data_IF_454761683750
#
_entry.id   IF_454761683750
#
_cell.length_a   1.000
_cell.length_b   1.000
_cell.length_c   1.000
_cell.angle_alpha   90.00
_cell.angle_beta   90.00
_cell.angle_gamma   90.00
#
_symmetry.space_group_name_H-M   'P 1'
#
loop_
_entity.id
_entity.type
_entity.pdbx_description
1 polymer ?
#
# COMPACT_ATOMS: atom_id res chain seq x y z
N UNK A 1 8.47 8.26 -3.07
CA UNK A 1 7.97 8.25 -4.73
C UNK A 1 7.34 8.87 -5.26
N UNK A 2 7.06 9.87 -6.23
CA UNK A 2 6.55 10.65 -7.08
C UNK A 2 6.41 10.10 -8.42
N UNK A 3 5.23 9.94 -8.65
CA UNK A 3 4.39 9.46 -10.39
C UNK A 3 3.29 10.41 -10.23
N UNK A 4 3.08 11.61 -11.57
CA UNK A 4 2.14 11.67 -12.09
C UNK A 4 1.05 12.49 -10.87
N UNK A 5 1.54 13.50 -9.85
CA UNK A 5 1.04 14.14 -9.05
C UNK A 5 0.70 13.04 -7.93
N UNK A 6 0.79 11.52 -7.60
CA UNK A 6 0.77 10.70 -6.58
C UNK A 6 2.07 10.80 -5.82
N UNK A 7 1.91 11.29 -4.86
CA UNK A 7 2.71 10.95 -3.72
C UNK A 7 2.91 9.46 -3.05
N UNK A 8 3.75 8.62 -2.27
CA UNK A 8 3.94 7.41 -1.72
C UNK A 8 5.18 7.23 -1.33
N UNK A 9 5.38 7.38 0.25
CA UNK A 9 5.72 7.07 1.18
C UNK A 9 6.14 5.85 1.47
N UNK A 10 7.48 5.23 0.95
CA UNK A 10 8.17 3.64 0.62
C UNK A 10 9.15 3.34 1.76
N UNK A 11 8.69 2.00 2.69
CA UNK A 11 9.65 1.64 3.67
C UNK A 11 9.39 0.28 4.07
N UNK A 12 10.44 -0.75 4.04
CA UNK A 12 10.04 -2.01 5.00
C UNK A 12 9.44 -1.80 6.21
N UNK A 13 9.37 -0.80 7.11
CA UNK A 13 8.37 -0.54 8.19
C UNK A 13 8.35 -0.93 9.70
N UNK A 14 10.06 -1.97 10.11
CA UNK A 14 10.58 -1.90 11.14
C UNK A 14 10.82 -0.31 11.83
N UNK A 15 11.27 0.45 11.39
CA UNK A 15 11.47 1.72 12.59
C UNK A 15 9.94 2.17 12.75
N UNK A 16 8.89 1.90 12.12
CA UNK A 16 7.50 2.34 12.19
C UNK A 16 6.56 1.95 13.19
N UNK A 17 6.93 0.70 13.98
CA UNK A 17 6.29 -0.41 14.77
C UNK A 17 4.86 -1.08 14.38
N UNK A 18 4.88 -1.16 12.88
CA UNK A 18 4.40 -1.47 12.23
C UNK A 18 3.22 -2.69 12.65
N UNK A 19 4.12 -3.75 13.70
CA UNK A 19 3.59 -4.74 14.42
C UNK A 19 2.68 -4.26 15.54
N UNK A 20 2.42 -3.24 16.21
CA UNK A 20 1.60 -2.74 17.09
C UNK A 20 0.82 -1.61 16.02
N UNK A 21 0.57 -0.94 15.64
CA UNK A 21 0.31 -0.12 15.02
C UNK A 21 0.73 0.60 13.24
N UNK A 22 0.25 1.35 12.78
CA UNK A 22 0.44 1.80 11.35
C UNK A 22 0.25 3.45 11.65
N UNK A 23 -0.48 3.85 12.65
CA UNK A 23 -0.38 5.09 13.00
C UNK A 23 0.73 6.19 12.61
N UNK A 24 1.67 6.31 13.25
CA UNK A 24 3.13 6.17 12.71
C UNK A 24 3.47 6.55 11.57
N UNK A 25 3.32 5.49 10.88
CA UNK A 25 3.82 5.67 9.15
C UNK A 25 2.82 6.29 9.03
N UNK A 26 1.78 6.37 8.90
CA UNK A 26 0.53 7.32 7.97
C UNK A 26 0.62 8.82 8.40
N UNK A 27 1.22 8.96 10.03
CA UNK A 27 1.96 10.39 10.30
C UNK A 27 3.05 10.80 9.38
N UNK A 28 3.50 10.14 8.95
CA UNK A 28 5.25 10.19 8.49
C UNK A 28 5.13 10.39 7.10
N UNK A 29 4.10 9.67 6.04
CA UNK A 29 3.39 9.80 4.95
C UNK A 29 2.54 11.23 4.70
N UNK A 30 2.08 11.49 5.85
CA UNK A 30 0.86 12.66 5.56
C UNK A 30 2.06 14.13 6.00
N UNK A 31 3.12 13.75 6.56
CA UNK A 31 4.14 15.01 6.64
C UNK A 31 4.64 15.52 5.66
N UNK A 32 4.82 13.83 4.57
CA UNK A 32 5.65 14.21 2.94
C UNK A 32 4.65 14.47 2.30
N UNK A 33 3.11 14.62 2.71
CA UNK A 33 2.21 15.04 1.34
C UNK A 33 1.77 14.13 0.76
N UNK A 34 2.13 12.52 1.16
CA UNK A 34 1.91 11.69 0.26
C UNK A 34 0.34 11.15 0.78
N UNK A 35 -0.32 10.20 -0.11
CA UNK A 35 -1.49 10.29 -0.35
C UNK A 35 -1.20 8.26 -0.13
N UNK A 36 -0.48 7.84 -0.24
CA UNK A 36 0.02 5.82 0.10
C UNK A 36 1.53 6.03 1.08
N UNK A 37 1.37 5.03 1.79
CA UNK A 37 2.58 4.67 2.23
C UNK A 37 2.63 3.14 2.26
N UNK A 38 3.35 2.73 1.38
CA UNK A 38 3.96 1.56 1.32
C UNK A 38 4.64 0.50 2.19
N UNK A 39 4.15 -0.54 2.63
CA UNK A 39 5.55 -0.80 3.95
C UNK A 39 5.42 -2.52 3.92
N UNK A 40 6.41 -2.85 4.45
CA UNK A 40 6.56 -4.57 4.73
C UNK A 40 6.53 -5.00 5.44
N UNK A 41 7.67 -6.14 6.36
CA UNK A 41 8.13 -6.72 7.23
C UNK A 41 6.92 -7.75 7.85
N UNK A 42 5.99 -7.06 7.96
CA UNK A 42 4.44 -8.17 8.81
C UNK A 42 4.43 -9.52 7.89
N UNK A 43 4.90 -9.45 6.58
CA UNK A 43 4.23 -10.29 5.71
C UNK A 43 2.65 -10.54 5.11
N UNK A 44 1.76 -9.81 5.95
CA UNK A 44 0.32 -9.46 6.39
C UNK A 44 -0.05 -8.79 5.35
N UNK A 45 -1.21 -9.20 4.17
CA UNK A 45 -1.85 -8.07 2.99
C UNK A 45 -2.33 -7.42 4.00
N UNK A 46 -2.16 -6.42 3.91
CA UNK A 46 -3.36 -5.38 4.42
C UNK A 46 -3.25 -4.05 3.54
N UNK A 47 -5.18 -3.34 3.37
CA UNK A 47 -4.82 -2.13 3.17
C UNK A 47 -5.62 -1.34 4.03
N UNK A 48 -5.28 -0.10 4.84
CA UNK A 48 -6.61 0.59 5.40
C UNK A 48 -6.26 1.78 5.23
N UNK A 49 -7.41 2.83 5.59
CA UNK A 49 -6.61 3.96 5.16
C UNK A 49 -6.68 5.23 6.80
N UNK A 50 -5.33 5.53 6.80
CA UNK A 50 -5.47 6.63 8.28
C UNK A 50 -5.25 7.49 8.06
N UNK A 51 -5.91 8.30 8.29
CA UNK A 51 -6.11 9.99 8.30
C UNK A 51 -5.56 10.46 7.30
N UNK A 52 -6.25 9.80 6.18
CA UNK A 52 -6.08 10.09 4.89
C UNK A 52 -5.64 9.95 3.79
N UNK A 53 -4.49 8.73 4.70
CA UNK A 53 -3.22 8.36 3.95
C UNK A 53 -3.65 6.45 3.56
N UNK A 54 -3.61 6.32 2.70
CA UNK A 54 -3.70 4.82 2.23
C UNK A 54 -2.14 4.07 2.82
N UNK A 55 -2.76 3.21 3.70
CA UNK A 55 -1.13 2.33 4.27
C UNK A 55 -1.49 1.00 3.68
N UNK A 56 -0.37 0.52 2.96
CA UNK A 56 -0.75 -0.64 2.34
C UNK A 56 0.65 -1.52 2.51
N UNK A 57 0.36 -2.74 2.93
CA UNK A 57 1.05 -3.80 3.05
C UNK A 57 1.02 -4.67 1.94
N UNK A 58 1.56 -5.44 1.17
CA UNK A 58 1.19 -5.79 -0.10
C UNK A 58 1.46 -7.46 0.44
N UNK A 59 1.95 -7.57 1.60
CA UNK A 59 1.88 -9.43 2.00
C UNK A 59 3.16 -9.82 1.77
N UNK A 60 3.58 -10.77 1.44
CA UNK A 60 4.74 -11.97 0.60
C UNK A 60 4.47 -12.18 -0.16
N UNK A 61 5.29 -11.87 -1.57
CA UNK A 61 5.25 -13.10 -2.69
C UNK A 61 5.87 -14.58 -2.63
N UNK A 62 6.44 -14.64 -1.53
CA UNK A 62 7.13 -15.52 -0.91
C UNK A 62 7.01 -16.36 0.33
N UNK A 63 6.42 -15.90 1.33
CA UNK A 63 6.05 -16.65 2.70
C UNK A 63 5.28 -15.71 3.43
N UNK A 64 3.57 -15.79 3.04
CA UNK A 64 2.46 -15.07 2.94
C UNK A 64 2.41 -15.35 4.29
N UNK A 65 1.98 -14.30 5.56
CA UNK A 65 1.90 -14.92 7.12
C UNK A 65 0.20 -14.15 7.20
N UNK A 66 -0.89 -13.90 6.74
CA UNK A 66 -2.19 -13.86 6.32
C UNK A 66 -2.78 -14.78 5.53
N UNK A 67 -4.26 -14.94 5.87
CA UNK A 67 -5.25 -15.75 5.00
C UNK A 67 -5.27 -15.54 3.68
N UNK A 68 -4.72 -14.38 3.13
CA UNK A 68 -4.34 -13.85 1.60
C UNK A 68 -2.98 -15.00 0.99
N UNK A 69 -3.34 -15.80 0.60
CA UNK A 69 -2.00 -16.10 -0.28
C UNK A 69 -0.57 -15.37 -0.90
N UNK A 70 0.48 -16.01 -1.23
CA UNK A 70 1.60 -15.21 -1.45
C UNK A 70 0.97 -13.45 -2.69
N UNK A 71 1.36 -13.11 -2.10
CA UNK A 71 0.51 -11.14 -2.85
C UNK A 71 1.76 -10.58 -2.85
N UNK A 72 1.15 -9.54 -4.29
CA UNK A 72 1.87 -8.08 -4.58
C UNK A 72 1.22 -7.31 -4.44
N UNK A 73 1.31 -5.82 -4.75
CA UNK A 73 0.63 -4.49 -5.42
C UNK A 73 0.83 -3.95 -6.28
N UNK A 74 0.39 -3.80 -7.07
CA UNK A 74 -0.16 -3.13 -8.39
C UNK A 74 -0.80 -1.50 -8.40
N UNK A 75 -0.14 -0.60 -8.45
CA UNK A 75 -0.70 0.77 -8.66
C UNK A 75 -0.54 1.50 -9.86
N UNK A 76 -1.82 1.33 -10.14
CA UNK A 76 -2.37 1.96 -11.81
C UNK A 76 -2.26 3.41 -11.68
N UNK A 77 -2.22 4.31 -12.00
CA UNK A 77 -2.45 5.52 -12.12
C UNK A 77 -3.23 5.88 -12.94
N UNK A 78 -3.95 6.38 -13.73
CA UNK A 78 -4.53 6.97 -14.88
C UNK A 78 -4.62 8.75 -15.12
N UNK A 79 -3.95 9.28 -16.09
CA UNK A 79 -3.98 10.80 -15.55
C UNK A 79 -4.94 11.17 -16.62
N UNK A 80 -5.34 11.11 -17.41
CA UNK A 80 -6.56 11.15 -18.66
C UNK A 80 -8.10 11.51 -17.89
N UNK A 81 -8.24 10.54 -16.37
CA UNK A 81 -9.40 10.48 -15.73
C UNK A 81 -9.24 11.22 -14.55
N UNK A 82 -7.75 11.31 -13.99
CA UNK A 82 -7.50 11.68 -12.97
C UNK A 82 -8.11 10.54 -11.83
N UNK A 83 -7.50 9.13 -12.24
CA UNK A 83 -8.20 8.13 -11.40
C UNK A 83 -6.49 7.45 -10.66
N UNK A 84 -6.42 6.80 -9.61
CA UNK A 84 -5.66 5.51 -9.38
C UNK A 84 -6.67 4.46 -9.01
N UNK A 85 -5.85 3.60 -9.55
CA UNK A 85 -6.60 1.78 -8.79
C UNK A 85 -5.04 1.34 -8.35
N UNK A 86 -5.48 0.64 -6.98
CA UNK A 86 -4.41 -0.39 -6.31
C UNK A 86 -5.13 -1.27 -6.27
N UNK A 87 -4.38 -3.15 -6.67
CA UNK A 87 -4.47 -4.24 -6.97
C UNK A 87 -3.74 -4.72 -6.34
N UNK A 88 -4.28 -5.52 -5.06
CA UNK A 88 -4.05 -6.82 -4.70
C UNK A 88 -3.60 -7.81 -6.11
N UNK A 89 -2.50 -8.72 -6.00
CA UNK A 89 -2.65 -9.77 -7.21
C UNK A 89 -1.81 -10.76 -6.33
N UNK A 90 -1.74 -12.09 -6.65
CA UNK A 90 -1.35 -13.19 -6.18
C UNK A 90 -0.38 -13.64 -7.52
N UNK A 91 0.80 -14.74 -7.36
CA UNK A 91 1.70 -15.50 -7.87
C UNK A 91 1.50 -15.61 -9.06
N UNK A 92 -0.11 -15.68 -9.80
CA UNK A 92 -0.64 -16.52 -11.16
C UNK A 92 -1.20 -14.76 -11.61
N UNK A 93 -0.56 -13.90 -10.82
CA UNK A 93 -1.16 -12.44 -11.40
C UNK A 93 -2.87 -12.15 -11.52
N UNK A 94 -3.30 -12.89 -10.66
CA UNK A 94 -4.78 -13.32 -10.59
C UNK A 94 -5.08 -11.74 -9.20
N UNK A 95 -6.25 -10.89 -9.99
CA UNK A 95 -6.68 -10.34 -8.81
C UNK A 95 -7.53 -10.57 -7.68
N UNK A 96 -6.99 -10.46 -6.21
CA UNK A 96 -7.44 -10.97 -5.17
C UNK A 96 -8.64 -9.44 -4.89
N UNK A 97 -8.06 -8.74 -4.58
CA UNK A 97 -8.78 -7.42 -4.42
C UNK A 97 -8.47 -6.22 -5.14
N UNK A 98 -8.92 -5.10 -4.99
CA UNK A 98 -9.05 -3.88 -5.72
C UNK A 98 -9.84 -2.54 -5.26
N UNK A 99 -9.03 -1.53 -5.20
CA UNK A 99 -9.45 -0.29 -5.03
C UNK A 99 -9.50 0.88 -6.15
N UNK A 100 -10.53 1.37 -6.21
CA UNK A 100 -10.11 3.24 -7.14
C UNK A 100 -10.43 4.21 -6.39
N UNK A 101 -9.54 5.54 -6.83
CA UNK A 101 -9.63 6.45 -5.98
C UNK A 101 -9.50 7.75 -7.05
N UNK A 102 -9.97 8.73 -6.81
CA UNK A 102 -9.77 9.91 -7.57
C UNK A 102 -8.62 10.59 -7.32
N UNK A 103 -7.76 11.14 -7.84
CA UNK A 103 -6.72 11.77 -7.64
C UNK A 103 -6.46 13.32 -7.95
#
# INVERSE_FOLDING_TARGET
MQANGVRAFCTHGHLYSVNRSRMQLAEQAKAHECQFAFYGHTHVAKHETIGGVHVVNPGSISQSRSSIEESYVELIIDETIGQAELKLRNRQHEIIDQDKFEI
#
